data_IF_004410422557
#
_entry.id   IF_004410422557
#
_cell.length_a   1.000
_cell.length_b   1.000
_cell.length_c   1.000
_cell.angle_alpha   90.00
_cell.angle_beta   90.00
_cell.angle_gamma   90.00
#
_symmetry.space_group_name_H-M   'P 1'
#
loop_
_entity.id
_entity.type
_entity.pdbx_description
1 polymer ?
#
# COMPACT_ATOMS: atom_id res chain seq x y z
N UNK A 1 10.85 -11.80 12.89
CA UNK A 1 11.08 -10.47 12.86
C UNK A 1 9.11 -10.20 12.61
N UNK A 2 8.76 -9.46 12.82
CA UNK A 2 7.19 -9.26 13.20
C UNK A 2 6.84 -8.45 11.55
N UNK A 3 6.39 -9.19 10.68
CA UNK A 3 6.07 -8.59 9.11
C UNK A 3 5.26 -7.69 9.10
N UNK A 4 4.07 -6.84 10.21
CA UNK A 4 3.83 -5.92 10.47
C UNK A 4 4.25 -5.16 10.60
N UNK A 5 5.30 -5.11 11.41
CA UNK A 5 6.89 -3.97 12.10
C UNK A 5 7.51 -3.41 11.05
N UNK A 6 7.67 -4.86 9.83
CA UNK A 6 8.47 -4.20 8.43
C UNK A 6 7.52 -3.29 7.54
N UNK A 7 6.67 -3.66 7.34
CA UNK A 7 5.36 -3.11 6.62
C UNK A 7 5.11 -1.58 7.04
N UNK A 8 5.49 -1.60 8.44
CA UNK A 8 5.11 0.24 9.13
C UNK A 8 6.56 1.40 8.57
N UNK A 9 7.55 0.07 8.67
CA UNK A 9 9.08 0.78 8.19
C UNK A 9 8.94 0.93 6.74
N UNK A 10 8.38 0.09 5.67
CA UNK A 10 8.52 0.36 4.03
C UNK A 10 7.76 1.23 4.10
N UNK A 11 6.29 2.00 4.72
CA UNK A 11 5.34 2.46 4.61
C UNK A 11 5.98 4.00 5.27
N UNK A 12 7.03 4.02 6.15
CA UNK A 12 7.47 5.30 6.54
C UNK A 12 7.01 5.70 7.48
N UNK A 13 6.22 4.96 8.42
CA UNK A 13 5.18 5.10 9.37
C UNK A 13 6.19 4.71 10.66
N UNK A 14 7.41 4.34 10.63
CA UNK A 14 8.63 3.97 12.01
C UNK A 14 10.00 3.90 11.30
N UNK A 15 10.57 4.26 12.05
CA UNK A 15 11.81 4.62 11.60
C UNK A 15 12.97 4.51 12.76
N UNK A 16 13.70 3.08 12.78
CA UNK A 16 14.51 2.87 14.07
C UNK A 16 13.71 2.61 15.20
N UNK A 17 12.88 2.14 15.21
CA UNK A 17 11.52 1.75 16.09
C UNK A 17 10.96 2.69 17.09
N UNK A 18 11.03 3.78 16.40
CA UNK A 18 10.18 4.86 16.60
C UNK A 18 9.16 5.44 15.75
N UNK A 19 7.90 5.76 16.40
CA UNK A 19 6.97 6.65 14.81
C UNK A 19 7.82 7.93 14.62
N UNK A 20 7.26 8.09 13.64
CA UNK A 20 8.33 9.05 12.77
C UNK A 20 6.21 10.09 12.65
N UNK A 21 6.62 11.33 12.16
CA UNK A 21 5.75 12.64 12.60
C UNK A 21 4.42 12.12 11.78
N UNK A 22 4.87 11.31 10.27
CA UNK A 22 3.09 10.63 10.02
C UNK A 22 2.59 9.29 10.89
N UNK A 23 3.40 8.44 11.25
CA UNK A 23 3.54 7.48 12.27
C UNK A 23 2.38 7.91 13.47
N UNK A 24 2.69 8.95 13.83
CA UNK A 24 2.13 9.33 14.61
C UNK A 24 0.98 10.52 14.83
N UNK A 25 0.80 10.65 13.50
CA UNK A 25 -0.79 11.68 13.12
C UNK A 25 -1.61 10.23 12.72
N UNK A 26 -1.04 9.42 12.25
CA UNK A 26 -2.39 8.29 11.71
C UNK A 26 -2.49 7.47 12.78
N UNK A 27 -1.39 7.28 14.07
CA UNK A 27 -1.81 6.63 15.35
C UNK A 27 -3.02 7.20 16.36
N UNK A 28 -3.30 8.49 16.00
CA UNK A 28 -4.41 9.50 16.45
C UNK A 28 -4.99 9.45 15.62
N UNK A 29 -5.51 9.01 14.54
CA UNK A 29 -6.36 8.97 13.94
C UNK A 29 -7.11 7.67 14.33
N UNK A 30 -8.45 7.49 14.14
CA UNK A 30 -9.51 6.91 14.44
C UNK A 30 -10.50 6.39 13.25
N UNK A 31 -11.47 5.67 13.30
CA UNK A 31 -12.33 5.37 12.18
C UNK A 31 -11.70 5.61 10.52
N UNK A 32 -12.74 6.15 9.91
CA UNK A 32 -12.21 6.35 8.44
C UNK A 32 -11.33 7.57 8.26
N UNK A 33 -11.25 8.45 9.01
CA UNK A 33 -10.38 9.64 8.83
C UNK A 33 -8.73 9.14 8.93
N UNK A 34 -8.74 7.81 9.61
CA UNK A 34 -7.28 7.29 9.46
C UNK A 34 -7.35 6.47 8.45
N UNK A 35 -8.13 6.17 7.96
CA UNK A 35 -7.84 5.08 6.03
C UNK A 35 -8.10 5.89 5.28
N UNK A 36 -8.42 7.00 5.44
CA UNK A 36 -8.16 8.27 4.25
C UNK A 36 -7.04 8.95 4.22
N UNK A 37 -6.30 9.16 5.36
CA UNK A 37 -4.80 9.56 5.79
C UNK A 37 -4.02 8.00 5.20
N UNK A 38 -4.01 7.04 5.61
CA UNK A 38 -3.44 5.82 5.29
C UNK A 38 -3.22 5.62 3.55
N UNK A 39 -4.92 5.76 3.19
CA UNK A 39 -4.58 5.68 1.56
C UNK A 39 -3.86 6.94 0.88
N UNK A 40 -4.35 7.90 1.07
CA UNK A 40 -3.71 9.36 0.82
C UNK A 40 -2.49 9.03 0.79
N UNK A 41 -1.35 8.80 1.94
CA UNK A 41 -0.21 8.59 2.03
C UNK A 41 0.15 7.46 0.91
N UNK A 42 -0.74 6.47 1.13
CA UNK A 42 0.17 5.20 0.20
C UNK A 42 -0.09 5.41 -1.19
N UNK A 43 -0.93 6.51 -1.65
CA UNK A 43 -0.81 6.72 -3.19
C UNK A 43 0.33 7.61 -3.83
N UNK A 44 0.84 8.15 -2.95
CA UNK A 44 2.13 8.65 -3.36
C UNK A 44 3.64 7.79 -2.83
N UNK A 45 3.46 6.47 -2.84
CA UNK A 45 4.79 5.09 -3.19
C UNK A 45 5.18 5.30 -3.65
N UNK A 46 6.52 5.04 -4.20
CA UNK A 46 6.82 4.79 -5.58
C UNK A 46 5.88 3.43 -5.83
N UNK A 47 5.60 2.53 -4.87
CA UNK A 47 5.32 1.00 -5.13
C UNK A 47 3.55 1.52 -6.38
N UNK A 48 3.00 2.51 -5.48
CA UNK A 48 1.48 2.87 -5.90
C UNK A 48 2.15 4.01 -6.81
N UNK A 49 3.05 4.19 -7.17
CA UNK A 49 3.13 5.73 -8.94
C UNK A 49 3.16 4.33 -9.51
N UNK A 50 4.27 3.48 -9.63
CA UNK A 50 4.63 2.32 -10.24
C UNK A 50 3.37 1.77 -10.98
N UNK A 51 2.71 1.21 -9.96
CA UNK A 51 0.89 0.74 -10.51
C UNK A 51 0.31 1.25 -11.34
N UNK A 52 0.21 2.95 -11.01
CA UNK A 52 -0.31 3.68 -11.63
C UNK A 52 0.02 3.82 -13.15
N UNK A 53 1.29 4.28 -12.94
CA UNK A 53 1.88 4.31 -14.53
C UNK A 53 1.83 2.75 -15.38
N UNK A 54 1.68 2.04 -14.63
CA UNK A 54 1.72 0.23 -15.32
C UNK A 54 0.42 0.33 -16.03
N UNK A 55 -0.54 0.61 -14.90
CA UNK A 55 -1.94 0.08 -14.88
C UNK A 55 -2.72 1.08 -15.78
N UNK A 56 -2.21 2.42 -16.10
CA UNK A 56 -2.27 3.58 -16.87
C UNK A 56 -3.69 4.28 -16.57
N UNK A 57 -3.91 3.92 -15.26
CA UNK A 57 -5.21 4.54 -14.06
C UNK A 57 -4.77 5.93 -13.76
N UNK A 58 -5.50 6.88 -13.78
CA UNK A 58 -5.61 8.31 -13.26
C UNK A 58 -5.66 8.42 -11.85
N UNK A 59 -6.16 7.19 -10.76
CA UNK A 59 -6.41 7.63 -9.64
C UNK A 59 -6.22 6.10 -8.77
N UNK A 60 -5.64 6.00 -7.56
CA UNK A 60 -5.19 4.96 -6.89
C UNK A 60 -6.24 3.98 -7.06
N UNK A 61 -7.40 4.68 -7.12
CA UNK A 61 -8.82 3.96 -7.01
C UNK A 61 -9.07 3.17 -8.13
N UNK A 62 -8.90 3.62 -9.10
CA UNK A 62 -9.11 2.86 -10.48
C UNK A 62 -8.31 1.66 -10.86
N UNK A 63 -7.41 0.97 -9.49
CA UNK A 63 -6.33 0.48 -10.01
C UNK A 63 -7.38 -1.38 -10.01
N UNK A 64 -7.61 -1.60 -10.73
CA UNK A 64 -7.59 -3.07 -10.61
C UNK A 64 -7.07 -3.70 -9.59
N UNK A 65 -7.52 -4.26 -8.12
CA UNK A 65 -6.64 -4.96 -7.27
C UNK A 65 -6.04 -6.35 -7.83
N UNK A 66 -6.83 -7.26 -8.66
CA UNK A 66 -6.58 -8.36 -9.42
C UNK A 66 -4.98 -8.08 -10.25
N UNK A 67 -4.62 -6.83 -10.62
CA UNK A 67 -3.38 -6.47 -11.30
C UNK A 67 -2.86 -6.96 -10.83
N UNK A 68 -2.27 -7.10 -9.31
CA UNK A 68 -1.39 -6.95 -8.54
C UNK A 68 0.00 -7.77 -9.19
N UNK A 69 -0.70 -8.75 -9.63
CA UNK A 69 0.36 -9.91 -9.67
C UNK A 69 1.03 -9.99 -10.80
N UNK A 70 0.38 -9.52 -12.20
CA UNK A 70 0.78 -9.03 -13.54
C UNK A 70 1.63 -7.71 -13.15
N UNK A 71 1.39 -6.73 -12.50
CA UNK A 71 2.52 -5.52 -12.38
C UNK A 71 3.72 -6.32 -11.64
N UNK A 72 2.96 -6.79 -10.16
CA UNK A 72 4.81 -7.26 -9.86
C UNK A 72 5.79 -8.23 -10.59
N UNK A 73 4.52 -8.93 -11.44
CA UNK A 73 5.91 -10.20 -12.75
C UNK A 73 6.12 -8.82 -13.85
N UNK A 74 5.83 -7.69 -14.09
CA UNK A 74 6.48 -7.51 -15.46
C UNK A 74 7.64 -5.65 -14.64
N UNK A 75 7.08 -5.67 -13.26
CA UNK A 75 7.62 -4.17 -12.74
C UNK A 75 9.11 -5.18 -11.86
N UNK A 76 8.83 -6.38 -11.26
CA UNK A 76 9.43 -6.39 -9.86
C UNK A 76 10.30 -7.38 -10.60
N UNK A 77 11.84 -6.91 -11.24
CA UNK A 77 12.69 -8.04 -11.37
C UNK A 77 13.47 -8.49 -10.92
N UNK A 78 13.85 -10.03 -10.81
CA UNK A 78 14.80 -10.60 -9.58
C UNK A 78 13.79 -10.96 -8.45
N UNK A 79 12.75 -11.20 -8.43
CA UNK A 79 11.66 -11.61 -7.49
C UNK A 79 11.34 -13.28 -8.32
N UNK A 80 11.18 -14.15 -6.62
CA UNK A 80 10.69 -15.66 -7.42
C UNK A 80 9.20 -15.27 -7.58
N UNK A 81 8.70 -16.33 -8.26
CA UNK A 81 7.05 -16.05 -8.38
C UNK A 81 6.51 -16.25 -6.94
N UNK A 82 7.11 -17.63 -6.02
CA UNK A 82 6.45 -17.15 -4.89
C UNK A 82 6.28 -15.77 -4.16
N UNK A 83 7.38 -15.20 -4.09
CA UNK A 83 7.29 -14.08 -3.83
C UNK A 83 6.38 -12.97 -4.43
N UNK A 84 6.64 -12.73 -5.42
CA UNK A 84 5.63 -12.32 -6.52
C UNK A 84 4.02 -12.59 -5.84
N UNK A 85 3.37 -13.47 -6.00
CA UNK A 85 2.69 -13.75 -5.47
C UNK A 85 1.86 -13.45 -4.02
N UNK A 86 2.77 -13.92 -3.04
CA UNK A 86 2.74 -13.46 -1.68
C UNK A 86 2.98 -11.78 -1.44
N UNK A 87 3.40 -10.52 -2.40
CA UNK A 87 3.22 -9.41 -2.50
C UNK A 87 2.21 -9.20 -3.25
N UNK A 88 1.60 -9.66 -3.89
CA UNK A 88 0.73 -9.26 -4.79
C UNK A 88 -0.55 -9.36 -3.85
N UNK A 89 -0.91 -11.15 -3.31
CA UNK A 89 -1.73 -10.69 -2.03
C UNK A 89 -2.04 -9.79 -1.10
N UNK A 90 -0.41 -9.21 -1.05
CA UNK A 90 -0.75 -7.92 0.19
C UNK A 90 -0.86 -6.52 -0.50
N UNK A 91 -0.46 -6.63 -1.81
CA UNK A 91 -0.98 -4.99 -1.86
C UNK A 91 -2.86 -5.44 -2.62
N UNK A 92 -2.62 -6.35 -3.01
CA UNK A 92 -4.33 -6.83 -3.31
C UNK A 92 -4.78 -6.11 -2.03
N UNK A 93 -4.78 -6.92 -0.77
CA UNK A 93 -5.56 -6.88 0.51
C UNK A 93 -5.90 -5.45 0.44
N UNK A 94 -4.42 -4.36 0.34
CA UNK A 94 -4.35 -3.29 1.03
C UNK A 94 -5.09 -2.28 -0.18
N UNK A 95 -4.97 -2.73 -1.13
CA UNK A 95 -5.97 -1.69 -2.36
C UNK A 95 -7.81 -2.35 -1.70
N UNK A 96 -8.49 -2.95 -1.61
CA UNK A 96 -9.11 -3.22 -0.98
C UNK A 96 -9.89 -3.24 -0.19
N UNK A 97 -9.02 -3.59 1.69
CA UNK A 97 -9.05 -2.68 2.40
C UNK A 97 -9.34 -0.90 2.74
N UNK A 98 -8.12 -0.31 2.07
CA UNK A 98 -8.02 0.99 1.83
C UNK A 98 -9.62 1.60 1.80
N UNK A 99 -10.02 0.92 0.03
CA UNK A 99 -11.35 1.71 -1.25
C UNK A 99 -12.45 1.57 0.12
N UNK A 100 -12.37 -0.19 0.94
CA UNK A 100 -13.86 0.23 1.46
C UNK A 100 -13.61 0.73 2.92
N UNK A 101 -12.78 0.75 3.42
CA UNK A 101 -12.52 1.62 4.55
C UNK A 101 -12.78 3.39 4.32
N UNK A 102 -11.98 3.70 3.32
CA UNK A 102 -11.72 5.04 3.20
C UNK A 102 -13.03 5.68 2.29
N UNK A 103 -13.39 4.66 1.25
CA UNK A 103 -14.73 5.40 0.93
C UNK A 103 -15.68 5.96 1.33
N UNK A 104 -16.61 7.03 1.20
CA UNK A 104 -17.85 7.45 1.31
C UNK A 104 -19.34 6.26 0.72
N UNK A 105 -19.64 5.27 1.51
CA UNK A 105 -20.60 4.54 0.92
C UNK A 105 -21.45 5.16 0.17
#
# INVERSE_FOLDING_TARGET
>A
MNYYRRATEILGYRRNGALTPLGAVLNRLSGKEKWRAALAHFAVTDVASAWLAWSQKRSFEQIEPESAEAFLTACATGLSASTIKRRAQTLRTWHVTWIEHAGDA
#
